data_IF_245123160601
#
_entry.id   IF_245123160601
#
_cell.length_a   1.000
_cell.length_b   1.000
_cell.length_c   1.000
_cell.angle_alpha   90.00
_cell.angle_beta   90.00
_cell.angle_gamma   90.00
#
_symmetry.space_group_name_H-M   'P 1'
#
loop_
_entity.id
_entity.type
_entity.pdbx_description
1 polymer ?
#
# COMPACT_ATOMS: atom_id res chain seq x y z
N UNK A 1 -24.87 31.23 -13.39
CA UNK A 1 -23.64 30.13 -13.56
C UNK A 1 -23.92 29.41 -12.55
N UNK A 2 -24.48 27.74 -13.32
CA UNK A 2 -24.64 26.82 -12.11
C UNK A 2 -24.06 25.80 -12.09
N UNK A 3 -22.78 25.20 -11.28
CA UNK A 3 -22.24 24.22 -11.65
C UNK A 3 -22.68 22.87 -11.68
N UNK A 4 -22.90 21.96 -12.52
CA UNK A 4 -23.57 20.80 -12.59
C UNK A 4 -22.60 19.89 -12.35
N UNK A 5 -23.43 19.44 -11.01
CA UNK A 5 -23.10 18.48 -10.29
C UNK A 5 -23.14 16.71 -11.20
N UNK A 6 -21.52 16.29 -11.34
CA UNK A 6 -21.90 15.12 -12.09
C UNK A 6 -22.12 13.90 -11.30
N UNK A 7 -23.48 13.60 -11.32
CA UNK A 7 -24.35 12.18 -11.00
C UNK A 7 -23.54 11.21 -11.76
N UNK A 8 -22.77 10.57 -11.06
CA UNK A 8 -22.23 9.10 -11.31
C UNK A 8 -23.47 8.43 -11.53
N UNK A 9 -23.43 8.04 -12.61
CA UNK A 9 -25.18 7.27 -12.65
C UNK A 9 -25.23 5.73 -11.95
N UNK A 10 -26.20 5.03 -11.79
CA UNK A 10 -26.23 3.63 -10.78
C UNK A 10 -25.68 2.42 -11.59
N UNK A 11 -25.70 2.60 -12.92
CA UNK A 11 -25.20 1.74 -13.89
C UNK A 11 -23.49 2.13 -13.77
N UNK A 12 -23.00 3.28 -14.00
CA UNK A 12 -21.59 3.32 -13.95
C UNK A 12 -20.80 2.67 -12.96
N UNK A 13 -21.82 3.11 -11.60
CA UNK A 13 -21.17 2.39 -10.37
C UNK A 13 -21.95 0.93 -10.61
N UNK A 14 -22.27 0.19 -10.88
CA UNK A 14 -22.62 -1.72 -11.16
C UNK A 14 -21.47 -1.99 -11.86
N UNK A 15 -21.26 -1.23 -13.40
CA UNK A 15 -20.39 -1.78 -14.32
C UNK A 15 -18.53 -1.34 -13.43
N UNK A 16 -18.51 -0.36 -12.92
CA UNK A 16 -17.18 -0.35 -11.85
C UNK A 16 -16.81 -1.40 -10.88
N UNK A 17 -18.13 -1.82 -10.38
CA UNK A 17 -18.36 -2.81 -9.05
C UNK A 17 -17.57 -4.48 -10.29
N UNK A 18 -18.90 -4.87 -11.40
CA UNK A 18 -18.39 -5.78 -11.96
C UNK A 18 -16.83 -5.85 -12.20
N UNK A 19 -16.00 -4.60 -12.77
CA UNK A 19 -14.91 -4.43 -13.21
C UNK A 19 -13.49 -4.87 -11.66
N UNK A 20 -14.02 -4.66 -10.69
CA UNK A 20 -13.69 -4.62 -9.56
C UNK A 20 -13.34 -6.46 -9.02
N UNK A 21 -14.60 -6.80 -9.42
CA UNK A 21 -14.89 -8.37 -9.08
C UNK A 21 -13.81 -9.28 -9.77
N UNK A 22 -13.67 -8.26 -11.32
CA UNK A 22 -12.41 -9.26 -11.89
C UNK A 22 -10.95 -9.11 -11.39
N UNK A 23 -10.66 -8.34 -10.89
CA UNK A 23 -9.19 -8.10 -10.46
C UNK A 23 -8.71 -9.14 -9.07
N UNK A 24 -7.30 -9.39 -9.60
CA UNK A 24 -7.20 -10.44 -8.42
C UNK A 24 -7.30 -9.34 -7.40
N UNK A 25 -7.64 -10.00 -6.08
CA UNK A 25 -8.03 -9.39 -4.44
C UNK A 25 -6.92 -8.55 -3.64
N UNK A 26 -5.78 -9.04 -4.26
CA UNK A 26 -4.34 -8.02 -3.84
C UNK A 26 -4.49 -6.84 -4.77
N UNK A 27 -4.76 -6.53 -6.04
CA UNK A 27 -5.23 -5.70 -6.66
C UNK A 27 -5.97 -4.90 -6.19
N UNK A 28 -6.87 -5.07 -5.63
CA UNK A 28 -8.65 -4.53 -5.05
C UNK A 28 -7.43 -3.83 -3.66
N UNK A 29 -7.25 -4.50 -2.82
CA UNK A 29 -6.43 -4.53 -1.80
C UNK A 29 -5.39 -3.34 -1.16
N UNK A 30 -4.50 -3.66 -2.37
CA UNK A 30 -3.52 -2.25 -2.45
C UNK A 30 -3.83 -0.98 -3.24
N UNK A 31 -5.41 -1.14 -3.86
CA UNK A 31 -5.81 0.41 -4.34
C UNK A 31 -6.75 0.70 -2.99
N UNK A 32 -7.71 0.44 -2.23
CA UNK A 32 -7.54 0.75 -0.44
C UNK A 32 -6.11 0.78 -0.07
N UNK A 33 -5.89 0.26 -0.32
CA UNK A 33 -4.20 0.74 1.05
C UNK A 33 -3.76 2.19 0.37
N UNK A 34 -3.61 2.82 -1.56
CA UNK A 34 -2.89 3.95 -1.66
C UNK A 34 -3.91 5.09 -1.35
N UNK A 35 -5.57 4.40 -1.65
CA UNK A 35 -5.94 5.36 -1.17
C UNK A 35 -6.20 6.10 0.42
N UNK A 36 -5.94 5.04 1.34
CA UNK A 36 -5.87 5.19 2.75
C UNK A 36 -4.40 6.39 2.53
N UNK A 37 -3.33 5.81 1.89
CA UNK A 37 -2.12 6.89 2.38
C UNK A 37 -1.91 8.15 1.79
N UNK A 38 -3.29 8.42 0.63
CA UNK A 38 -2.96 9.40 -0.24
C UNK A 38 -2.09 9.28 -1.15
N UNK A 39 -1.64 8.39 -1.86
CA UNK A 39 -0.68 8.54 -3.04
C UNK A 39 -1.42 8.87 -4.48
N UNK A 40 -0.61 10.24 -4.84
CA UNK A 40 -1.46 11.05 -6.06
C UNK A 40 -1.27 9.90 -7.10
N UNK A 41 -0.14 8.98 -7.33
CA UNK A 41 -0.12 7.86 -8.19
C UNK A 41 0.98 6.56 -7.44
N UNK A 42 0.26 5.69 -8.32
CA UNK A 42 0.75 4.23 -7.72
C UNK A 42 0.58 3.24 -8.52
N UNK A 43 1.16 2.23 -8.34
CA UNK A 43 1.66 0.98 -9.53
C UNK A 43 1.17 -0.21 -8.49
N UNK A 44 0.71 -1.43 -8.55
CA UNK A 44 0.58 -2.50 -8.44
C UNK A 44 1.42 -3.91 -8.72
N UNK A 45 1.94 -4.57 -8.01
CA UNK A 45 2.55 -5.89 -8.44
C UNK A 45 4.33 -4.90 -9.30
N UNK A 46 4.91 -4.27 -8.81
CA UNK A 46 5.95 -3.77 -9.43
C UNK A 46 7.54 -4.71 -8.96
N UNK A 47 8.05 -5.28 -10.28
CA UNK A 47 9.12 -6.13 -10.29
C UNK A 47 10.73 -5.43 -10.18
N UNK A 48 11.15 -5.89 -9.54
CA UNK A 48 12.65 -5.03 -9.48
C UNK A 48 13.72 -6.12 -9.60
N UNK A 49 14.86 -6.17 -9.08
CA UNK A 49 15.66 -7.44 -9.67
C UNK A 49 15.96 -7.25 -7.77
N UNK A 50 15.69 -8.73 -7.72
CA UNK A 50 15.87 -9.72 -6.76
C UNK A 50 14.60 -9.90 -5.85
N UNK A 51 13.59 -9.21 -6.39
CA UNK A 51 12.13 -8.97 -5.21
C UNK A 51 11.08 -8.08 -6.12
N UNK A 52 9.72 -8.86 -5.91
CA UNK A 52 8.61 -8.26 -6.14
C UNK A 52 8.05 -7.36 -5.11
N UNK A 53 7.65 -6.05 -4.99
CA UNK A 53 6.48 -4.94 -4.47
C UNK A 53 5.37 -5.03 -4.63
N UNK A 54 4.51 -5.01 -3.58
CA UNK A 54 2.89 -5.26 -3.61
C UNK A 54 2.35 -3.74 -4.23
N UNK A 55 2.66 -2.82 -3.37
CA UNK A 55 2.05 -1.65 -3.97
C UNK A 55 3.86 -0.70 -3.71
N UNK A 56 3.60 0.55 -4.86
CA UNK A 56 4.50 1.47 -5.16
C UNK A 56 3.90 2.67 -5.19
N UNK A 57 4.15 4.04 -4.72
CA UNK A 57 3.47 5.29 -5.41
C UNK A 57 4.42 6.23 -4.91
N UNK A 58 3.56 7.41 -5.12
CA UNK A 58 4.05 8.47 -4.69
C UNK A 58 3.38 9.79 -4.03
N UNK A 59 3.66 10.47 -3.27
CA UNK A 59 2.81 11.67 -2.28
C UNK A 59 3.80 12.47 -1.68
N UNK A 60 3.70 13.62 -2.18
CA UNK A 60 4.73 15.00 -1.67
C UNK A 60 6.32 14.61 -2.33
N UNK A 61 6.15 14.02 -3.70
CA UNK A 61 7.63 13.55 -3.84
C UNK A 61 8.33 12.67 -3.62
N UNK A 62 8.05 12.34 -2.22
CA UNK A 62 8.18 11.43 -1.43
C UNK A 62 7.84 9.61 -2.44
N UNK A 63 8.66 8.24 -2.05
CA UNK A 63 8.39 7.08 -3.00
C UNK A 63 8.01 6.42 -1.65
N UNK A 64 6.88 5.64 -1.56
CA UNK A 64 5.77 5.05 -0.75
C UNK A 64 6.22 3.82 -1.13
N UNK A 65 6.36 2.66 -0.85
CA UNK A 65 6.08 1.24 -0.81
C UNK A 65 5.37 0.43 0.28
N UNK A 66 4.63 -0.04 -0.02
CA UNK A 66 3.55 -1.11 1.01
C UNK A 66 3.55 -2.48 1.02
N UNK A 67 4.24 -3.35 1.17
CA UNK A 67 4.15 -4.51 0.93
C UNK A 67 2.77 -5.32 2.12
N UNK A 68 2.24 -6.06 1.03
CA UNK A 68 0.35 -6.23 1.59
C UNK A 68 0.74 -7.96 2.10
N UNK A 69 -0.05 -8.48 3.21
CA UNK A 69 0.44 -9.57 4.00
C UNK A 69 -1.12 -10.17 3.65
N UNK A 70 -1.60 -11.35 3.52
CA UNK A 70 -2.90 -11.62 3.82
C UNK A 70 -3.06 -12.13 5.59
N UNK A 71 -2.33 -12.23 6.15
CA UNK A 71 -2.02 -13.14 7.39
C UNK A 71 -0.62 -12.54 7.80
N UNK A 72 -0.78 -11.94 9.01
CA UNK A 72 0.74 -12.07 9.87
C UNK A 72 0.70 -12.91 11.56
N UNK A 73 1.75 -13.82 11.47
CA UNK A 73 1.91 -14.11 12.81
C UNK A 73 3.12 -14.77 13.24
N UNK A 74 3.55 -15.36 14.07
CA UNK A 74 4.93 -16.32 14.34
C UNK A 74 5.62 -16.96 13.34
N UNK A 75 5.02 -17.39 12.25
CA UNK A 75 5.52 -18.34 11.44
C UNK A 75 5.61 -17.17 10.07
N UNK A 76 5.56 -16.45 10.17
CA UNK A 76 6.11 -15.18 8.39
C UNK A 76 6.36 -14.02 9.47
N UNK A 77 6.51 -13.08 10.47
CA UNK A 77 6.80 -12.11 10.77
C UNK A 77 8.40 -11.99 10.82
N UNK A 78 9.74 -12.61 10.57
CA UNK A 78 10.53 -12.54 10.16
C UNK A 78 10.74 -12.21 9.19
N UNK A 79 10.22 -13.00 7.95
CA UNK A 79 10.34 -12.80 6.42
C UNK A 79 9.70 -11.87 6.46
N UNK A 80 8.17 -11.06 6.72
CA UNK A 80 7.51 -9.50 6.97
C UNK A 80 8.73 -8.71 7.29
N UNK A 81 9.34 -8.44 8.32
CA UNK A 81 10.75 -7.67 8.66
C UNK A 81 11.81 -7.36 7.86
N UNK A 82 11.95 -8.71 7.30
CA UNK A 82 13.14 -8.60 5.92
C UNK A 82 12.73 -7.79 5.12
N UNK A 83 11.73 -8.49 4.70
CA UNK A 83 10.98 -7.19 3.36
C UNK A 83 10.74 -6.08 3.52
N UNK A 84 10.37 -6.06 4.62
CA UNK A 84 10.11 -4.43 5.46
C UNK A 84 11.90 -3.64 4.78
N UNK A 85 13.27 -4.35 5.85
CA UNK A 85 13.74 -3.44 5.70
C UNK A 85 14.45 -3.63 4.33
N UNK A 86 14.16 -4.56 3.22
CA UNK A 86 14.52 -3.64 1.73
C UNK A 86 13.88 -3.10 0.96
N UNK A 87 12.46 -3.10 1.37
CA UNK A 87 12.04 -2.02 0.63
C UNK A 87 12.15 -0.75 1.45
N UNK A 88 12.54 -0.32 2.40
CA UNK A 88 12.78 0.90 3.33
C UNK A 88 14.00 0.90 2.32
N UNK A 89 15.14 0.58 2.04
CA UNK A 89 16.03 0.70 0.98
C UNK A 89 16.04 1.69 -0.17
N UNK A 90 14.52 1.61 -0.89
CA UNK A 90 13.88 1.59 -1.98
C UNK A 90 12.78 2.78 -1.82
N UNK A 91 12.97 3.37 -0.33
CA UNK A 91 11.24 4.48 -0.66
C UNK A 91 12.02 4.95 0.56
N UNK A 92 10.92 6.72 1.08
CA UNK A 92 10.82 7.13 1.69
C UNK A 92 10.38 6.76 2.80
N UNK A 93 9.44 6.19 2.68
CA UNK A 93 8.22 5.57 3.57
C UNK A 93 7.43 4.37 3.51
N UNK A 94 8.03 2.99 4.49
CA UNK A 94 7.99 1.51 4.17
C UNK A 94 6.74 1.52 5.39
N UNK A 95 5.53 0.84 4.39
CA UNK A 95 4.29 0.17 5.08
C UNK A 95 4.21 -1.15 4.96
N UNK A 96 3.59 -1.86 6.20
CA UNK A 96 2.71 -3.14 6.45
C UNK A 96 1.68 -3.08 6.12
N UNK A 97 0.78 -3.66 5.05
CA UNK A 97 -0.79 -3.81 5.25
C UNK A 97 -1.25 -5.40 5.48
N UNK A 98 -1.77 -5.05 6.09
CA UNK A 98 -2.62 -6.60 7.05
C UNK A 98 -3.89 -6.62 7.25
N UNK A 99 -4.40 -7.45 7.61
CA UNK A 99 -6.10 -7.38 7.94
C UNK A 99 -6.25 -7.17 9.20
N UNK A 100 -7.21 -6.50 9.37
CA UNK A 100 -7.52 -5.85 10.97
C UNK A 100 -7.25 -6.95 11.89
N UNK A 101 -7.51 -8.00 12.05
CA UNK A 101 -7.44 -9.01 13.00
C UNK A 101 -5.81 -9.21 13.51
N UNK A 102 -4.84 -9.13 12.57
CA UNK A 102 -3.55 -9.27 12.88
C UNK A 102 -2.67 -7.95 13.16
N UNK A 103 -3.63 -6.83 13.40
CA UNK A 103 -2.85 -5.15 13.73
C UNK A 103 -2.66 -5.40 14.72
N UNK A 104 -3.04 -6.16 16.19
CA UNK A 104 -2.50 -5.85 17.72
C UNK A 104 -0.99 -6.43 17.38
N UNK A 105 -1.32 -7.75 16.66
CA UNK A 105 0.21 -8.36 16.65
C UNK A 105 1.39 -7.82 15.70
N UNK A 106 1.01 -6.74 15.28
CA UNK A 106 1.79 -6.28 14.14
C UNK A 106 2.31 -5.27 14.73
N UNK A 107 1.75 -4.79 15.81
CA UNK A 107 2.20 -3.26 16.36
C UNK A 107 3.29 -3.66 17.60
N UNK A 108 2.72 -4.81 17.88
CA UNK A 108 3.93 -5.14 19.14
C UNK A 108 5.19 -5.51 18.37
N UNK A 109 5.07 -6.56 17.12
CA UNK A 109 6.50 -7.01 16.60
C UNK A 109 7.17 -6.27 15.35
N UNK A 110 6.55 -5.61 14.81
CA UNK A 110 6.96 -5.03 13.85
C UNK A 110 7.67 -3.67 14.07
N UNK A 111 8.94 -3.08 13.94
CA UNK A 111 9.74 -1.83 14.53
C UNK A 111 9.15 -0.95 13.73
N UNK A 112 9.02 0.39 14.65
CA UNK A 112 8.51 1.07 15.00
C UNK A 112 9.10 2.57 13.72
N UNK A 113 9.61 1.90 12.97
CA UNK A 113 10.58 2.57 11.54
C UNK A 113 9.10 2.49 10.58
N UNK A 114 8.16 1.77 10.65
CA UNK A 114 7.72 0.90 9.96
C UNK A 114 5.97 1.76 9.65
N UNK A 115 5.47 2.12 9.56
CA UNK A 115 4.04 2.27 9.15
C UNK A 115 2.64 0.52 8.77
N UNK A 116 1.75 0.89 9.27
CA UNK A 116 0.95 -0.40 9.39
C UNK A 116 -0.15 0.23 8.92
N UNK A 117 -1.08 -0.51 7.91
CA UNK A 117 -1.95 0.05 7.32
C UNK A 117 -2.48 -1.76 8.06
N UNK A 118 -3.93 -1.31 8.31
CA UNK A 118 -5.12 -2.26 8.49
C UNK A 118 -5.54 -2.88 7.12
N UNK A 119 -6.43 -3.60 6.73
CA UNK A 119 -7.58 -3.59 5.89
C UNK A 119 -9.03 -4.72 6.14
N UNK A 120 -9.53 -4.70 5.89
CA UNK A 120 -11.04 -5.43 6.14
C UNK A 120 -11.12 -6.40 4.72
N UNK A 121 -11.67 -7.45 4.31
CA UNK A 121 -12.37 -7.69 4.10
C UNK A 121 -13.83 -7.01 3.16
N UNK A 122 -14.40 -6.35 3.28
CA UNK A 122 -14.62 -4.95 2.99
C UNK A 122 -14.14 -4.44 1.95
N UNK A 123 -12.51 -3.92 2.10
CA UNK A 123 -12.47 -2.82 1.53
C UNK A 123 -12.13 -1.60 2.29
N UNK A 124 -12.20 -1.69 3.44
CA UNK A 124 -12.52 -0.40 3.92
C UNK A 124 -10.35 -0.32 4.57
N UNK A 125 -10.03 0.32 4.59
CA UNK A 125 -8.50 0.39 5.18
C UNK A 125 -8.17 1.41 6.12
N UNK A 126 -6.95 1.59 6.97
CA UNK A 126 -6.96 2.58 7.86
C UNK A 126 -5.82 2.24 8.15
N UNK A 127 -5.22 3.83 9.19
CA UNK A 127 -3.57 3.73 9.66
C UNK A 127 -4.10 3.02 10.98
N UNK A 128 -3.01 2.11 11.24
CA UNK A 128 -3.10 1.95 12.23
C UNK A 128 -1.79 2.57 12.87
N UNK A 129 -0.65 3.00 12.64
CA UNK A 129 0.65 3.49 12.74
C UNK A 129 1.41 4.20 11.26
N UNK A 130 1.83 5.41 11.78
CA UNK A 130 2.17 5.77 10.39
C UNK A 130 3.87 5.56 9.79
N UNK A 131 4.03 5.66 8.93
CA UNK A 131 5.97 5.26 8.95
C UNK A 131 6.81 6.42 9.58
N UNK A 132 7.88 6.08 9.75
CA UNK A 132 8.89 7.51 9.32
C UNK A 132 9.26 7.45 8.26
N UNK A 133 9.33 8.54 7.86
CA UNK A 133 9.81 9.40 6.73
C UNK A 133 11.60 8.97 6.99
N UNK A 134 12.06 8.64 5.79
CA UNK A 134 13.86 8.54 5.54
C UNK A 134 13.56 10.16 4.27
N UNK A 135 15.00 10.78 4.78
CA UNK A 135 14.88 11.88 3.80
C UNK A 135 15.76 11.04 2.62
N UNK A 136 16.81 10.62 2.80
CA UNK A 136 17.57 9.73 1.72
C UNK A 136 18.03 8.27 1.08
N UNK A 137 16.89 7.81 1.14
CA UNK A 137 17.19 6.36 1.05
C UNK A 137 17.49 5.77 -0.61
N UNK A 138 18.60 4.98 -0.62
CA UNK A 138 19.61 4.84 -1.32
C UNK A 138 19.60 4.99 -2.74
N UNK A 139 18.69 3.62 -2.99
CA UNK A 139 17.75 2.95 -4.10
C UNK A 139 16.73 3.52 -4.97
N UNK A 140 16.64 5.09 -4.54
CA UNK A 140 14.86 5.95 -4.27
C UNK A 140 15.10 5.91 -6.06
N UNK A 141 15.60 6.21 -6.50
CA UNK A 141 16.18 6.37 -8.64
C UNK A 141 15.63 5.43 -8.87
N UNK A 142 15.93 4.16 -8.29
CA UNK A 142 15.52 2.89 -9.36
C UNK A 142 14.03 3.26 -9.45
N UNK A 143 13.00 3.37 -8.12
CA UNK A 143 11.71 3.19 -8.48
C UNK A 143 11.06 4.95 -9.16
N UNK A 144 11.97 5.52 -8.48
CA UNK A 144 11.93 7.07 -9.40
C UNK A 144 11.34 7.07 -11.27
N UNK A 145 12.05 6.23 -11.94
CA UNK A 145 12.10 6.53 -13.39
C UNK A 145 10.82 5.73 -13.53
N UNK A 146 9.71 4.66 -12.79
CA UNK A 146 8.86 4.02 -13.39
C UNK A 146 7.35 5.32 -13.42
N UNK A 147 7.64 6.22 -12.63
CA UNK A 147 7.00 7.49 -12.70
C UNK A 147 6.84 8.82 -13.55
N UNK A 148 7.91 8.59 -14.47
CA UNK A 148 8.40 9.21 -15.52
C UNK A 148 8.15 9.10 -16.91
#
# INVERSE_FOLDING_TARGET
MGLRKHKVGRADMRRSRELVRKLPRQVIIAGYVARTLALEAFIVGVRVPGTDLDLVGIRDESIVVAEVKRRLGPWNIDRAVLQLDFRRLLSHETYLAIPKEDVWYALAMIPSQYGIVSFSRDGVARIARPARVRHSPPYTNMLRMMFT
#
